data_IF_581548958614
#
_entry.id   IF_581548958614
#
_cell.length_a   1.000
_cell.length_b   1.000
_cell.length_c   1.000
_cell.angle_alpha   90.00
_cell.angle_beta   90.00
_cell.angle_gamma   90.00
#
_symmetry.space_group_name_H-M   'P 1'
#
loop_
_entity.id
_entity.type
_entity.pdbx_description
1 polymer ?
#
# COMPACT_ATOMS: atom_id res chain seq x y z
N UNK A 1 34.77 -18.60 58.61
CA UNK A 1 33.21 -18.09 58.01
C UNK A 1 33.08 -18.10 56.35
N UNK A 2 32.21 -19.15 55.94
CA UNK A 2 32.26 -19.47 54.81
C UNK A 2 32.11 -18.71 53.26
N UNK A 3 32.79 -18.41 52.92
CA UNK A 3 32.45 -17.26 50.94
C UNK A 3 30.90 -17.41 50.78
N UNK A 4 30.20 -18.78 50.94
CA UNK A 4 29.19 -18.82 50.58
C UNK A 4 27.65 -18.15 51.27
N UNK A 5 28.18 -17.71 52.67
CA UNK A 5 27.36 -16.76 53.85
C UNK A 5 27.99 -15.51 53.35
N UNK A 6 28.59 -15.22 52.96
CA UNK A 6 28.99 -14.09 53.00
C UNK A 6 28.14 -13.02 51.76
N UNK A 7 28.25 -14.33 50.64
CA UNK A 7 27.13 -13.76 49.85
C UNK A 7 25.78 -14.05 49.54
N UNK A 8 25.56 -14.99 51.20
CA UNK A 8 23.88 -14.79 50.81
C UNK A 8 23.67 -13.48 51.58
N UNK A 9 24.13 -12.70 52.75
CA UNK A 9 24.43 -11.73 53.41
C UNK A 9 23.98 -10.48 52.44
N UNK A 10 24.89 -10.50 51.37
CA UNK A 10 25.10 -9.42 50.53
C UNK A 10 23.80 -9.43 49.42
N UNK A 11 23.31 -10.38 49.19
CA UNK A 11 22.43 -10.57 48.41
C UNK A 11 21.00 -10.26 49.45
N UNK A 12 20.71 -10.68 50.35
CA UNK A 12 19.77 -10.42 51.30
C UNK A 12 19.99 -8.32 51.59
N UNK A 13 21.25 -8.22 52.13
CA UNK A 13 20.93 -7.23 52.23
C UNK A 13 21.00 -6.25 51.20
N UNK A 14 20.92 -6.31 49.63
CA UNK A 14 20.68 -6.13 48.55
C UNK A 14 19.22 -5.80 48.02
N UNK A 15 18.57 -6.71 48.36
CA UNK A 15 16.82 -6.95 48.52
C UNK A 15 16.37 -6.53 49.19
N UNK A 16 16.96 -5.81 50.70
CA UNK A 16 16.36 -5.09 51.44
C UNK A 16 16.57 -3.69 51.24
N UNK A 17 17.45 -3.32 50.32
CA UNK A 17 17.51 -1.70 50.09
C UNK A 17 16.80 -1.33 49.33
N UNK A 18 16.30 -2.02 48.39
CA UNK A 18 14.88 -2.37 47.20
C UNK A 18 14.05 -0.75 47.80
N UNK A 19 13.84 0.09 46.88
CA UNK A 19 13.09 1.00 47.84
C UNK A 19 11.31 0.23 47.38
N UNK A 20 10.81 -0.21 48.36
CA UNK A 20 9.72 -0.71 48.49
C UNK A 20 8.68 1.00 48.41
N UNK A 21 8.30 0.90 47.06
CA UNK A 21 7.22 1.90 46.75
C UNK A 21 6.25 1.13 47.19
N UNK A 22 5.59 2.26 48.27
CA UNK A 22 4.17 2.29 48.46
C UNK A 22 3.29 2.32 47.73
N UNK A 23 2.52 0.98 47.38
CA UNK A 23 0.98 1.00 46.39
C UNK A 23 0.88 2.38 46.36
N UNK A 24 0.71 3.14 45.26
CA UNK A 24 -0.30 4.43 45.21
C UNK A 24 -1.55 4.20 45.10
N UNK A 25 -2.65 5.46 45.95
CA UNK A 25 -4.12 5.13 46.20
C UNK A 25 -4.40 4.91 44.98
N UNK A 26 -5.95 3.99 45.20
CA UNK A 26 -6.62 4.76 43.49
C UNK A 26 -7.35 5.09 43.96
N UNK A 27 -7.25 6.42 43.06
CA UNK A 27 -8.73 7.39 42.89
C UNK A 27 -9.43 7.33 41.95
N UNK A 28 -11.04 7.82 42.25
CA UNK A 28 -12.35 7.99 41.22
C UNK A 28 -12.22 9.42 41.19
N UNK A 29 -12.06 9.76 39.91
CA UNK A 29 -12.52 11.35 39.91
C UNK A 29 -13.70 11.26 38.39
N UNK A 30 -14.68 11.55 39.08
CA UNK A 30 -15.79 12.52 37.72
C UNK A 30 -14.79 12.79 36.43
N UNK A 31 -15.32 11.92 35.19
CA UNK A 31 -14.72 12.42 33.55
C UNK A 31 -13.41 11.97 33.83
N UNK A 32 -12.99 11.44 34.70
CA UNK A 32 -11.50 10.63 34.83
C UNK A 32 -10.95 9.35 34.86
N UNK A 33 -11.67 9.28 35.46
CA UNK A 33 -12.38 7.60 35.53
C UNK A 33 -11.52 7.06 37.17
N UNK A 34 -11.03 5.84 37.19
CA UNK A 34 -10.38 5.12 37.94
C UNK A 34 -8.91 5.34 37.75
N UNK A 35 -7.96 6.22 38.78
CA UNK A 35 -6.02 6.32 38.19
C UNK A 35 -5.40 6.46 39.99
N UNK A 36 -3.95 5.65 39.51
CA UNK A 36 -3.01 5.31 40.24
C UNK A 36 -2.70 6.96 40.96
N UNK A 37 -2.48 7.33 41.68
CA UNK A 37 -1.92 8.62 42.39
C UNK A 37 0.11 8.24 42.50
N UNK A 38 0.73 8.95 41.52
CA UNK A 38 1.84 8.28 41.38
C UNK A 38 3.25 9.09 42.50
N UNK A 39 3.34 8.95 43.28
CA UNK A 39 4.12 9.53 44.71
C UNK A 39 5.14 10.09 43.90
N UNK A 40 5.50 11.42 44.33
CA UNK A 40 6.76 12.01 44.11
C UNK A 40 7.43 12.38 42.71
N UNK A 41 6.42 13.58 41.78
CA UNK A 41 6.58 13.69 40.46
C UNK A 41 6.04 15.81 40.57
N UNK A 42 7.40 16.09 41.28
CA UNK A 42 7.13 17.85 41.28
C UNK A 42 7.59 18.67 40.11
N UNK A 43 7.99 17.87 39.03
CA UNK A 43 7.66 18.61 37.70
C UNK A 43 7.19 19.42 37.25
N UNK A 44 7.63 20.73 36.79
CA UNK A 44 6.95 22.23 36.54
C UNK A 44 5.59 21.30 35.09
N UNK A 45 5.69 20.35 34.68
CA UNK A 45 4.74 20.49 33.59
C UNK A 45 4.08 19.28 34.39
N UNK A 46 3.69 18.79 35.73
CA UNK A 46 3.05 17.19 36.25
C UNK A 46 1.83 18.27 37.11
N UNK A 47 0.59 18.07 37.02
CA UNK A 47 -0.52 18.06 37.35
C UNK A 47 -1.28 16.77 37.88
N UNK A 48 -2.11 17.27 39.21
CA UNK A 48 -3.03 16.16 40.02
C UNK A 48 -4.21 15.71 39.12
N UNK A 49 -4.63 16.63 37.97
CA UNK A 49 -6.43 16.54 37.31
C UNK A 49 -5.72 16.21 36.13
N UNK A 50 -6.31 15.00 35.06
CA UNK A 50 -5.84 14.89 33.60
C UNK A 50 -6.32 15.70 33.10
N UNK A 51 -7.45 17.00 33.00
CA UNK A 51 -7.71 17.88 32.28
C UNK A 51 -6.56 19.48 32.34
N UNK A 52 -6.25 19.25 33.66
CA UNK A 52 -5.22 20.79 33.71
C UNK A 52 -3.83 19.73 33.34
N UNK A 53 -3.38 18.47 32.97
CA UNK A 53 -2.23 17.70 33.11
C UNK A 53 -2.23 18.18 31.16
N UNK A 54 -3.24 17.71 30.32
CA UNK A 54 -3.76 17.90 29.07
C UNK A 54 -3.08 19.24 28.76
N UNK A 55 -4.03 20.46 29.16
CA UNK A 55 -4.19 21.78 29.13
C UNK A 55 -2.44 21.96 28.96
N UNK A 56 -1.46 21.04 29.89
CA UNK A 56 0.21 22.07 29.94
C UNK A 56 0.34 21.45 28.22
N UNK A 57 0.20 19.69 28.21
CA UNK A 57 0.69 19.18 27.01
C UNK A 57 -0.22 20.45 25.91
N UNK A 58 -1.22 20.88 25.52
CA UNK A 58 -1.51 21.52 24.85
C UNK A 58 -0.91 22.70 24.38
N UNK A 59 -0.38 23.50 25.46
CA UNK A 59 0.36 24.48 25.76
C UNK A 59 1.23 24.54 25.33
N UNK A 60 2.18 23.65 25.61
CA UNK A 60 3.77 23.35 25.12
C UNK A 60 3.64 22.79 23.64
N UNK A 61 2.82 22.08 22.94
CA UNK A 61 2.44 21.85 21.83
C UNK A 61 2.39 23.40 20.63
N UNK A 62 1.76 24.49 21.59
CA UNK A 62 1.41 25.39 20.65
C UNK A 62 2.84 26.09 20.84
N UNK A 63 3.74 26.46 21.80
CA UNK A 63 5.06 26.83 21.82
C UNK A 63 6.23 25.47 21.42
N UNK A 64 5.64 25.06 20.62
CA UNK A 64 6.67 23.59 19.52
C UNK A 64 7.40 23.48 20.69
N UNK A 65 7.35 22.99 21.98
CA UNK A 65 7.97 22.58 23.02
C UNK A 65 7.69 21.02 22.92
N UNK A 66 7.98 20.31 21.95
CA UNK A 66 7.77 18.62 21.65
C UNK A 66 8.05 18.13 22.45
N UNK A 67 9.46 18.26 23.48
CA UNK A 67 9.63 17.52 24.74
C UNK A 67 8.61 17.42 26.12
N UNK A 68 8.22 18.46 26.35
CA UNK A 68 7.33 19.15 27.20
C UNK A 68 5.77 18.48 26.92
N UNK A 69 5.66 18.65 25.53
CA UNK A 69 4.33 17.76 25.37
C UNK A 69 4.15 16.57 25.81
N UNK A 70 4.97 15.50 24.93
CA UNK A 70 5.22 14.80 24.92
C UNK A 70 5.46 13.42 26.68
N UNK A 71 5.74 14.24 27.87
CA UNK A 71 6.27 13.89 28.80
C UNK A 71 4.76 14.46 29.59
N UNK A 72 4.16 15.13 28.98
CA UNK A 72 2.64 15.85 30.06
C UNK A 72 1.35 14.94 29.29
N UNK A 73 1.03 14.53 27.91
CA UNK A 73 0.67 13.65 27.14
C UNK A 73 0.83 12.26 27.50
N UNK A 74 1.87 11.62 27.86
CA UNK A 74 2.38 10.33 27.89
C UNK A 74 1.90 10.04 29.50
N UNK A 75 1.78 11.27 30.27
CA UNK A 75 1.63 11.10 31.75
C UNK A 75 -0.32 10.91 31.62
N UNK A 76 -0.65 11.82 31.30
CA UNK A 76 -2.21 11.24 30.71
C UNK A 76 -2.50 10.11 30.93
N UNK A 77 -2.11 9.59 29.46
CA UNK A 77 -2.09 8.25 28.87
C UNK A 77 -2.18 6.98 30.07
N UNK A 78 -0.93 7.33 30.84
CA UNK A 78 -0.59 6.56 32.13
C UNK A 78 -1.24 6.42 32.92
N UNK A 79 -1.83 7.63 33.44
CA UNK A 79 -2.25 7.99 34.45
C UNK A 79 -3.71 7.51 34.81
N UNK A 80 -4.58 8.34 33.40
CA UNK A 80 -6.12 8.70 33.20
C UNK A 80 -6.11 7.97 32.06
N UNK A 81 -5.72 6.62 31.42
CA UNK A 81 -6.31 6.24 30.33
C UNK A 81 -7.64 6.15 29.83
N UNK A 82 -8.50 5.79 30.95
CA UNK A 82 -9.99 5.86 30.83
C UNK A 82 -10.68 7.04 30.71
N UNK A 83 -9.84 8.43 31.23
CA UNK A 83 -10.35 9.70 30.96
C UNK A 83 -10.66 10.40 29.36
N UNK A 84 -12.12 10.90 29.44
CA UNK A 84 -11.99 12.01 28.42
C UNK A 84 -11.14 12.65 27.80
N UNK A 85 -9.92 12.60 27.89
CA UNK A 85 -8.96 13.59 27.85
C UNK A 85 -7.74 12.93 27.47
N UNK A 86 -7.89 11.41 27.43
CA UNK A 86 -6.74 10.72 27.25
C UNK A 86 -6.67 10.49 25.34
N UNK A 87 -7.48 10.64 24.79
CA UNK A 87 -8.05 10.64 23.22
C UNK A 87 -7.22 11.95 22.52
N UNK A 88 -6.66 13.08 23.16
CA UNK A 88 -6.34 13.84 22.57
C UNK A 88 -5.26 14.30 22.90
N UNK A 89 -4.70 13.34 24.28
CA UNK A 89 -3.10 13.32 24.68
C UNK A 89 -2.77 12.88 23.79
N UNK A 90 -3.25 11.40 23.30
CA UNK A 90 -2.70 10.60 22.27
C UNK A 90 -2.74 11.09 21.02
N UNK A 91 -3.28 11.84 20.61
CA UNK A 91 -3.52 12.49 19.33
C UNK A 91 -2.05 13.76 19.32
N UNK A 92 -1.88 13.85 20.23
CA UNK A 92 -0.84 15.39 20.27
C UNK A 92 0.53 14.36 20.56
N UNK A 93 0.78 13.16 21.03
CA UNK A 93 1.66 11.86 20.71
C UNK A 93 2.05 11.88 19.67
N UNK A 94 0.79 11.45 18.81
CA UNK A 94 1.11 11.48 17.61
C UNK A 94 1.44 12.93 16.48
N UNK A 95 0.86 13.80 16.49
CA UNK A 95 1.34 14.99 16.23
C UNK A 95 2.95 15.46 16.67
N UNK A 96 3.56 15.55 17.72
CA UNK A 96 4.66 15.71 17.85
C UNK A 96 6.01 14.85 17.75
N UNK A 97 5.45 13.31 17.47
CA UNK A 97 6.37 12.56 16.81
C UNK A 97 6.29 13.09 14.60
N UNK A 98 5.49 13.49 14.17
CA UNK A 98 5.22 14.06 12.84
C UNK A 98 5.96 15.28 12.96
N UNK A 99 5.85 16.26 13.62
CA UNK A 99 6.65 17.54 13.67
C UNK A 99 8.49 17.36 13.98
N UNK A 100 8.36 16.12 14.41
CA UNK A 100 9.94 15.87 14.41
C UNK A 100 10.19 15.38 13.06
N UNK A 101 9.49 14.63 12.21
CA UNK A 101 9.64 13.51 11.26
C UNK A 101 9.96 12.07 11.59
N UNK A 102 8.78 11.88 12.66
CA UNK A 102 9.13 10.44 13.20
C UNK A 102 8.21 9.92 12.83
N UNK A 103 7.69 9.98 11.23
CA UNK A 103 6.54 9.61 10.88
C UNK A 103 6.01 8.05 10.91
N UNK A 104 6.62 7.23 11.01
CA UNK A 104 6.47 5.66 11.40
C UNK A 104 5.82 5.63 12.54
N UNK A 105 6.28 6.10 13.75
CA UNK A 105 6.37 5.74 14.94
C UNK A 105 4.94 6.78 15.25
N UNK A 106 4.55 8.13 14.34
CA UNK A 106 3.28 8.77 14.67
C UNK A 106 2.17 7.83 13.83
N UNK A 107 2.44 7.69 12.58
CA UNK A 107 1.44 6.59 11.71
C UNK A 107 0.92 5.35 13.34
N UNK A 108 1.68 4.92 13.53
CA UNK A 108 1.78 3.68 14.90
C UNK A 108 0.91 4.27 16.39
N UNK A 109 1.26 5.62 16.12
CA UNK A 109 0.50 6.06 18.03
C UNK A 109 -0.98 6.84 17.07
N UNK A 110 -1.21 7.15 15.46
CA UNK A 110 -2.36 6.85 15.41
C UNK A 110 -2.83 5.94 15.00
N UNK A 111 -2.59 5.11 14.96
CA UNK A 111 -3.43 3.43 14.45
C UNK A 111 -3.56 3.31 16.56
N UNK A 112 -2.65 3.24 17.38
CA UNK A 112 -3.11 3.01 18.47
C UNK A 112 -4.12 3.89 19.03
N UNK A 113 -4.35 4.95 18.41
CA UNK A 113 -5.64 5.84 18.98
C UNK A 113 -6.80 5.39 18.67
N UNK A 114 -7.19 5.00 17.37
CA UNK A 114 -8.01 4.92 16.78
C UNK A 114 -8.71 3.49 17.15
N UNK A 115 -7.58 2.31 17.25
CA UNK A 115 -7.57 1.14 18.51
C UNK A 115 -8.45 1.12 19.34
N UNK A 116 -7.76 2.40 20.04
CA UNK A 116 -8.08 2.26 21.34
C UNK A 116 -9.22 3.62 22.15
N UNK A 117 -9.44 4.07 21.20
CA UNK A 117 -10.74 5.39 21.44
C UNK A 117 -11.28 5.57 19.88
N UNK A 118 -12.17 4.54 19.97
CA UNK A 118 -12.92 4.89 18.10
C UNK A 118 -13.72 5.65 18.01
N UNK A 119 -14.20 6.37 19.01
CA UNK A 119 -14.78 7.30 18.75
C UNK A 119 -14.57 8.92 19.52
N UNK A 120 -13.13 9.05 18.99
CA UNK A 120 -12.54 10.20 18.80
C UNK A 120 -12.95 11.29 18.26
N UNK A 121 -13.08 12.70 18.40
CA UNK A 121 -13.37 13.34 17.38
C UNK A 121 -12.46 13.75 16.43
N UNK A 122 -11.43 13.50 15.96
CA UNK A 122 -9.99 13.94 15.59
C UNK A 122 -10.36 12.51 14.59
N UNK A 123 -11.25 11.45 14.37
CA UNK A 123 -11.12 10.26 13.44
C UNK A 123 -10.68 10.62 11.97
N UNK A 124 -11.13 11.27 11.25
CA UNK A 124 -11.27 11.75 9.79
C UNK A 124 -9.85 12.11 9.71
N UNK A 125 -9.21 13.84 10.46
CA UNK A 125 -8.11 13.94 10.70
C UNK A 125 -7.32 13.24 10.68
N UNK A 126 -7.39 12.38 11.89
CA UNK A 126 -6.18 11.17 11.79
C UNK A 126 -5.61 10.43 10.72
N UNK A 127 -6.98 9.89 9.57
CA UNK A 127 -6.95 9.18 8.78
C UNK A 127 -6.20 9.99 7.40
N UNK A 128 -6.53 11.20 7.57
CA UNK A 128 -5.78 12.15 6.59
C UNK A 128 -4.28 12.35 6.97
N UNK A 129 -4.05 12.82 7.54
CA UNK A 129 -2.58 12.31 8.35
C UNK A 129 -1.88 11.13 8.32
N UNK A 130 -2.31 10.26 8.42
CA UNK A 130 -1.93 9.03 8.34
C UNK A 130 -2.39 8.62 6.37
N UNK A 131 -2.67 9.31 5.91
CA UNK A 131 -2.68 9.08 4.09
C UNK A 131 -1.01 10.15 3.78
N UNK A 132 -1.82 11.56 4.51
CA UNK A 132 -0.03 11.91 4.68
C UNK A 132 1.09 11.50 4.65
N UNK A 133 1.05 10.64 6.03
CA UNK A 133 2.39 10.34 6.40
C UNK A 133 2.73 9.04 5.12
N UNK A 134 2.04 8.12 4.20
CA UNK A 134 1.91 7.23 3.64
C UNK A 134 2.42 7.84 2.18
N UNK A 135 2.04 9.34 2.19
CA UNK A 135 2.49 9.24 0.57
C UNK A 135 4.17 9.78 0.94
N UNK A 136 4.34 10.18 2.34
CA UNK A 136 5.69 10.54 2.34
C UNK A 136 6.45 9.43 1.51
N UNK A 137 6.14 8.71 2.39
CA UNK A 137 6.79 7.41 2.26
C UNK A 137 6.85 6.46 0.50
N UNK A 138 5.64 6.84 0.35
CA UNK A 138 5.36 6.67 -1.24
C UNK A 138 6.23 7.59 -2.12
N UNK A 139 7.01 8.58 -1.87
CA UNK A 139 7.68 9.67 -2.34
C UNK A 139 9.12 9.17 -2.12
N UNK A 140 9.50 8.08 -1.80
CA UNK A 140 11.17 7.87 -1.29
C UNK A 140 11.53 8.11 0.25
N UNK A 141 10.51 8.19 1.11
CA UNK A 141 11.09 8.75 2.91
C UNK A 141 11.69 7.18 3.07
N UNK A 142 12.59 7.27 3.86
CA UNK A 142 13.26 5.74 4.37
C UNK A 142 12.53 5.62 5.68
N UNK A 143 11.97 4.17 5.65
CA UNK A 143 12.10 3.57 7.05
C UNK A 143 13.21 3.11 8.04
N UNK A 144 13.04 3.41 8.96
CA UNK A 144 13.76 3.50 10.18
C UNK A 144 14.17 2.44 11.02
N UNK A 145 15.64 1.65 11.20
CA UNK A 145 15.51 0.90 12.31
C UNK A 145 16.33 1.41 13.50
N UNK A 146 16.43 0.24 14.25
CA UNK A 146 16.83 1.07 15.52
C UNK A 146 16.14 2.01 16.22
N UNK A 147 14.89 1.50 16.48
CA UNK A 147 13.86 2.26 17.35
C UNK A 147 13.56 3.78 16.91
N UNK A 148 13.79 3.59 15.54
CA UNK A 148 13.25 5.30 14.53
C UNK A 148 15.08 5.90 14.28
N UNK A 149 15.80 5.39 14.68
CA UNK A 149 17.21 6.16 14.59
C UNK A 149 18.06 6.52 13.45
N UNK A 150 17.97 5.14 12.80
CA UNK A 150 18.77 4.57 11.22
C UNK A 150 17.41 4.48 9.80
N UNK A 151 18.29 5.77 9.16
CA UNK A 151 17.25 5.19 7.50
C UNK A 151 17.49 3.82 7.27
N UNK A 152 17.61 3.31 6.72
CA UNK A 152 17.66 1.98 5.87
C UNK A 152 17.36 1.72 4.48
N UNK A 153 15.67 1.70 4.82
CA UNK A 153 15.25 1.41 2.94
C UNK A 153 14.27 1.63 2.79
N UNK A 154 13.79 1.90 1.21
CA UNK A 154 12.29 2.52 1.21
C UNK A 154 11.80 0.95 0.76
N UNK A 155 10.54 0.74 0.91
CA UNK A 155 9.64 -0.34 0.53
C UNK A 155 8.33 0.07 0.24
N UNK A 156 8.13 -0.41 -0.92
CA UNK A 156 6.66 0.03 -1.41
C UNK A 156 5.58 -1.01 -0.86
N UNK A 157 5.58 -2.31 -0.68
CA UNK A 157 5.38 -3.17 0.21
C UNK A 157 4.61 -2.56 1.64
N UNK A 158 5.47 -1.96 2.39
CA UNK A 158 5.11 -1.58 3.65
C UNK A 158 4.42 0.04 3.70
N UNK A 159 4.83 0.38 2.47
CA UNK A 159 3.85 1.64 2.04
C UNK A 159 2.61 1.57 1.72
N UNK A 160 2.32 0.58 1.10
CA UNK A 160 1.29 -0.20 0.30
C UNK A 160 0.25 -0.80 1.39
N UNK A 161 0.84 -1.28 2.63
CA UNK A 161 0.40 -1.53 4.00
C UNK A 161 -0.04 -0.84 4.79
N UNK A 162 0.65 0.11 5.10
CA UNK A 162 0.25 1.57 5.65
C UNK A 162 -1.75 2.04 4.90
N UNK A 163 -1.40 2.23 3.31
CA UNK A 163 -2.27 2.59 3.01
C UNK A 163 -3.86 1.59 3.42
N UNK A 164 -3.40 0.16 3.43
CA UNK A 164 -4.52 -0.49 3.50
C UNK A 164 -5.08 -0.70 4.92
N UNK A 165 -3.74 -0.25 6.00
CA UNK A 165 -4.52 -0.01 7.02
C UNK A 165 -5.15 1.48 7.68
N UNK A 166 -5.40 2.60 6.17
CA UNK A 166 -6.28 3.50 6.78
C UNK A 166 -7.66 2.85 6.14
N UNK A 167 -7.77 1.90 4.84
CA UNK A 167 -9.18 1.88 4.22
C UNK A 167 -9.46 0.97 5.17
N UNK A 168 -8.75 -0.07 6.06
CA UNK A 168 -9.26 -1.04 6.94
C UNK A 168 -9.65 -0.19 8.29
N UNK A 169 -9.60 1.05 8.57
CA UNK A 169 -9.71 1.67 9.95
C UNK A 169 -11.24 2.50 9.18
N UNK A 170 -11.24 2.83 8.24
CA UNK A 170 -12.23 3.98 7.83
C UNK A 170 -12.59 3.71 6.55
N UNK A 171 -13.24 2.53 5.87
CA UNK A 171 -13.55 1.77 4.74
C UNK A 171 -14.66 2.85 3.84
N UNK A 172 -14.98 3.96 4.82
CA UNK A 172 -16.48 5.18 4.19
C UNK A 172 -15.97 6.03 4.48
N UNK A 173 -14.64 6.67 4.71
CA UNK A 173 -14.35 7.93 5.26
C UNK A 173 -13.38 8.31 4.11
N UNK A 174 -13.68 9.76 3.50
CA UNK A 174 -13.23 10.55 2.05
C UNK A 174 -12.24 10.26 1.84
N UNK A 175 -11.15 9.62 2.60
CA UNK A 175 -9.48 9.17 2.51
C UNK A 175 -9.80 8.21 2.03
N UNK A 176 -10.50 6.67 1.99
CA UNK A 176 -10.43 5.89 1.45
C UNK A 176 -10.23 5.55 0.40
N UNK A 177 -10.90 5.86 -0.17
CA UNK A 177 -11.03 5.97 -2.01
C UNK A 177 -9.33 6.31 -2.29
N UNK A 178 -9.20 7.35 -1.98
CA UNK A 178 -7.74 7.90 -2.19
C UNK A 178 -6.57 6.64 -1.52
N UNK A 179 -6.75 5.99 -0.54
CA UNK A 179 -5.71 5.26 -0.30
C UNK A 179 -5.98 3.94 -0.94
N UNK A 180 -7.20 3.46 -1.09
CA UNK A 180 -7.13 2.62 -2.01
C UNK A 180 -6.66 2.30 -3.75
N UNK A 181 -6.57 3.84 -4.17
CA UNK A 181 -6.12 4.04 -5.08
C UNK A 181 -4.66 3.80 -5.53
N UNK A 182 -3.96 4.65 -3.94
CA UNK A 182 -2.49 4.19 -3.65
C UNK A 182 -1.60 3.11 -3.18
N UNK A 183 -3.13 2.12 -2.72
CA UNK A 183 -2.08 0.43 -2.96
C UNK A 183 -1.67 0.19 -4.28
N UNK A 184 -2.44 0.25 -5.02
CA UNK A 184 -2.35 0.06 -6.44
C UNK A 184 -1.29 0.68 -6.93
N UNK A 185 -0.95 1.66 -6.74
CA UNK A 185 0.22 2.78 -7.60
C UNK A 185 1.28 1.78 -6.79
N UNK A 186 1.55 1.92 -5.28
CA UNK A 186 2.09 1.39 -4.71
C UNK A 186 2.60 0.10 -5.29
N UNK A 187 2.12 -0.97 -5.40
CA UNK A 187 2.23 -2.24 -5.77
C UNK A 187 2.80 -2.57 -7.08
N UNK A 188 2.48 -1.16 -7.84
CA UNK A 188 2.74 -0.76 -9.33
C UNK A 188 3.94 -0.52 -9.31
N UNK A 189 4.97 0.21 -8.94
CA UNK A 189 5.73 0.57 -7.75
C UNK A 189 6.91 -0.12 -7.98
N UNK A 190 6.21 -1.34 -7.23
CA UNK A 190 6.77 -2.29 -6.78
C UNK A 190 7.04 -3.49 -7.46
N UNK A 191 6.52 -3.10 -9.20
CA UNK A 191 6.43 -4.11 -10.22
C UNK A 191 5.35 -5.26 -9.64
N UNK A 192 4.66 -5.48 -8.54
CA UNK A 192 3.68 -6.46 -8.44
C UNK A 192 2.46 -5.66 -8.87
N UNK A 193 2.56 -6.30 -10.41
CA UNK A 193 1.37 -5.74 -10.92
C UNK A 193 0.22 -6.80 -11.28
N UNK A 194 0.38 -8.20 -10.53
CA UNK A 194 -1.33 -8.69 -9.60
C UNK A 194 -1.62 -7.78 -8.77
N UNK A 195 -1.21 -7.77 -8.07
CA UNK A 195 -1.69 -6.80 -6.67
C UNK A 195 -2.37 -6.00 -6.95
N UNK A 196 -0.97 -4.72 -7.81
CA UNK A 196 -1.91 -3.58 -8.26
C UNK A 196 -3.14 -3.31 -8.90
N UNK A 197 -3.43 -4.59 -9.93
CA UNK A 197 -4.52 -4.55 -10.95
C UNK A 197 -5.63 -5.02 -9.72
N UNK A 198 -5.33 -5.89 -8.32
CA UNK A 198 -6.37 -6.85 -7.39
C UNK A 198 -6.99 -5.26 -6.90
N UNK A 199 -5.67 -4.28 -6.30
CA UNK A 199 -6.23 -2.80 -5.82
C UNK A 199 -6.86 -2.19 -6.53
N UNK A 200 -6.55 -1.83 -8.15
CA UNK A 200 -7.69 -0.77 -8.81
C UNK A 200 -8.57 -1.60 -8.76
N UNK A 201 -8.93 -3.20 -8.97
CA UNK A 201 -10.76 -3.60 -9.66
C UNK A 201 -11.14 -3.57 -8.14
N UNK A 202 -10.54 -3.53 -6.69
CA UNK A 202 -11.53 -3.40 -5.57
C UNK A 202 -11.91 -2.01 -5.12
N UNK A 203 -10.86 -0.86 -6.15
CA UNK A 203 -11.25 0.72 -5.94
C UNK A 203 -12.32 0.82 -6.59
N UNK A 204 -12.38 0.08 -7.83
CA UNK A 204 -13.40 0.46 -8.67
C UNK A 204 -14.45 0.04 -8.45
N UNK A 205 -14.99 -1.25 -7.49
CA UNK A 205 -16.00 -1.91 -7.21
C UNK A 205 -16.41 -1.44 -6.10
N UNK A 206 -15.78 -1.14 -5.14
CA UNK A 206 -16.09 -0.61 -3.74
C UNK A 206 -16.41 0.56 -3.59
N UNK A 207 -15.89 1.83 -4.97
CA UNK A 207 -16.07 3.00 -4.76
C UNK A 207 -17.05 3.69 -5.82
N UNK A 208 -17.59 2.50 -6.97
CA UNK A 208 -18.13 2.61 -7.97
C UNK A 208 -19.05 3.95 -8.01
N UNK A 209 -19.65 4.31 -6.54
CA UNK A 209 -20.33 5.71 -6.61
C UNK A 209 -19.62 6.52 -6.47
N UNK A 210 -19.02 6.89 -6.91
CA UNK A 210 -18.15 7.51 -6.93
C UNK A 210 -16.90 7.93 -8.05
N UNK A 211 -18.02 8.64 -9.48
CA UNK A 211 -17.24 8.27 -10.82
C UNK A 211 -15.85 8.81 -11.12
N UNK A 212 -15.43 9.72 -10.41
CA UNK A 212 -14.11 10.55 -10.18
C UNK A 212 -13.18 8.83 -10.08
N UNK A 213 -13.42 8.25 -8.52
CA UNK A 213 -12.49 7.51 -8.09
C UNK A 213 -12.38 6.06 -9.33
N UNK A 214 -13.98 5.81 -9.23
CA UNK A 214 -14.04 4.59 -9.80
C UNK A 214 -13.20 4.63 -11.68
N UNK A 215 -13.14 5.87 -12.24
CA UNK A 215 -12.76 6.26 -13.35
C UNK A 215 -11.74 5.52 -13.19
N UNK A 216 -10.41 6.40 -12.57
CA UNK A 216 -9.34 6.81 -12.50
C UNK A 216 -8.84 5.24 -11.82
N UNK A 217 -9.47 4.21 -11.32
CA UNK A 217 -8.66 3.05 -11.08
C UNK A 217 -9.35 2.43 -12.19
N UNK A 218 -10.19 2.38 -12.86
CA UNK A 218 -10.59 1.14 -14.22
C UNK A 218 -9.04 1.55 -15.06
N UNK A 219 -8.99 2.94 -15.34
CA UNK A 219 -8.11 3.32 -16.52
C UNK A 219 -6.45 2.77 -16.06
N UNK A 220 -6.39 3.16 -14.60
CA UNK A 220 -4.71 2.66 -14.17
C UNK A 220 -4.56 0.88 -14.18
N UNK A 221 -6.02 0.51 -13.88
CA UNK A 221 -5.84 -1.48 -14.07
C UNK A 221 -5.71 -1.39 -15.69
N UNK A 222 -6.29 -1.00 -16.46
CA UNK A 222 -5.81 -0.88 -17.95
C UNK A 222 -4.24 -0.86 -18.53
N UNK A 223 -4.03 0.05 -17.49
CA UNK A 223 -2.17 1.09 -18.04
C UNK A 223 -1.67 -0.69 -17.52
N UNK A 224 -2.18 -0.72 -16.04
CA UNK A 224 -1.76 -2.12 -15.53
C UNK A 224 -1.20 -3.32 -15.84
N UNK A 225 -1.97 -3.86 -17.01
CA UNK A 225 -2.25 -4.63 -18.22
C UNK A 225 -1.46 -4.52 -18.98
N UNK A 226 -1.43 -3.17 -19.79
CA UNK A 226 -0.59 -2.77 -20.74
C UNK A 226 1.19 -2.63 -20.32
N UNK A 227 1.35 -2.51 -18.98
CA UNK A 227 2.91 -2.56 -18.64
C UNK A 227 3.07 -4.05 -18.60
N UNK A 228 2.15 -4.58 -17.96
CA UNK A 228 2.95 -6.30 -18.31
C UNK A 228 2.77 -7.09 -19.70
N UNK A 229 1.73 -6.80 -20.66
CA UNK A 229 1.79 -7.32 -21.93
C UNK A 229 3.05 -6.58 -22.68
N UNK A 230 3.82 -5.04 -22.35
CA UNK A 230 5.18 -5.08 -23.05
C UNK A 230 6.42 -5.54 -22.03
N UNK A 231 6.34 -6.44 -21.19
CA UNK A 231 7.73 -7.46 -20.76
C UNK A 231 7.33 -8.42 -21.39
N UNK A 232 6.31 -9.35 -21.74
CA UNK A 232 6.43 -10.86 -22.01
C UNK A 232 6.13 -10.41 -23.72
N UNK A 233 7.43 -10.43 -24.64
CA UNK A 233 7.05 -10.63 -25.92
C UNK A 233 6.27 -11.85 -26.67
N UNK A 234 5.94 -12.55 -25.47
CA UNK A 234 5.24 -13.89 -26.31
C UNK A 234 3.94 -13.75 -25.53
N UNK A 235 3.62 -13.57 -24.44
CA UNK A 235 2.57 -12.83 -23.72
C UNK A 235 1.43 -12.20 -24.40
N UNK A 236 0.78 -12.90 -25.43
CA UNK A 236 -0.76 -12.32 -25.91
C UNK A 236 -1.89 -12.17 -24.96
N UNK A 237 -1.85 -12.65 -23.58
CA UNK A 237 -3.22 -13.06 -23.25
C UNK A 237 -2.94 -11.31 -22.09
N UNK A 238 -2.11 -11.07 -21.34
CA UNK A 238 -2.07 -9.47 -21.01
C UNK A 238 -2.44 -8.39 -21.99
N UNK A 239 -2.17 -9.01 -23.27
CA UNK A 239 -2.23 -7.79 -24.32
C UNK A 239 -4.34 -7.45 -24.20
N UNK A 240 -4.63 -8.98 -24.61
CA UNK A 240 -6.01 -9.08 -24.61
C UNK A 240 -6.40 -8.69 -23.20
N UNK A 241 -6.36 -8.77 -21.79
CA UNK A 241 -6.83 -8.13 -20.41
C UNK A 241 -6.58 -6.72 -20.94
N UNK A 242 -5.64 -6.42 -21.25
CA UNK A 242 -5.28 -4.80 -21.14
C UNK A 242 -6.69 -4.08 -22.02
N UNK A 243 -6.74 -4.49 -23.97
CA UNK A 243 -7.30 -4.03 -24.10
C UNK A 243 -8.88 -4.52 -23.92
N UNK A 244 -9.48 -5.18 -22.98
CA UNK A 244 -10.92 -5.57 -22.64
C UNK A 244 -11.09 -4.81 -21.69
N UNK A 245 -9.86 -3.96 -20.36
CA UNK A 245 -10.04 -3.32 -19.81
C UNK A 245 -10.11 -1.79 -19.74
N UNK A 246 -9.48 -1.17 -21.07
CA UNK A 246 -9.67 0.24 -21.71
C UNK A 246 -11.40 -0.48 -22.66
N UNK A 247 -11.59 -1.74 -22.96
CA UNK A 247 -12.79 -1.11 -23.79
C UNK A 247 -13.94 -1.12 -22.42
N UNK A 248 -14.07 -1.82 -21.32
CA UNK A 248 -14.62 -1.93 -20.31
C UNK A 248 -14.49 -0.17 -19.68
N UNK A 249 -13.60 0.21 -19.86
CA UNK A 249 -13.44 1.78 -19.27
C UNK A 249 -14.23 2.70 -19.83
N UNK A 250 -14.01 2.39 -21.29
CA UNK A 250 -14.45 3.71 -22.87
C UNK A 250 -16.34 3.23 -22.25
N UNK A 251 -16.97 2.23 -22.05
CA UNK A 251 -18.48 1.46 -21.93
C UNK A 251 -18.80 2.72 -21.17
N UNK A 252 -18.05 2.05 -19.92
CA UNK A 252 -18.53 3.13 -18.50
C UNK A 252 -18.26 4.35 -18.36
N UNK A 253 -17.14 4.74 -18.90
CA UNK A 253 -16.92 6.16 -18.81
C UNK A 253 -16.76 6.91 -20.45
N UNK A 254 -17.65 7.16 -21.18
CA UNK A 254 -17.86 7.16 -22.30
C UNK A 254 -17.15 8.67 -22.53
N UNK A 255 -17.52 9.83 -21.67
CA UNK A 255 -17.66 11.20 -21.43
C UNK A 255 -15.97 11.68 -21.15
N UNK A 256 -15.01 10.30 -20.28
CA UNK A 256 -13.74 10.79 -19.61
C UNK A 256 -12.63 11.89 -20.57
N UNK A 257 -12.14 12.08 -20.47
CA UNK A 257 -11.08 13.00 -21.30
C UNK A 257 -9.87 12.23 -21.33
N UNK A 258 -9.38 10.78 -20.98
CA UNK A 258 -8.76 9.61 -20.88
C UNK A 258 -9.45 8.92 -22.04
N UNK A 259 -10.31 8.88 -22.63
CA UNK A 259 -11.11 8.04 -23.94
C UNK A 259 -10.57 7.75 -24.85
N UNK A 260 -10.58 8.66 -25.88
CA UNK A 260 -9.04 9.05 -26.30
C UNK A 260 -7.69 8.08 -26.45
N UNK A 261 -6.99 8.68 -25.41
CA UNK A 261 -6.19 7.69 -24.95
C UNK A 261 -6.28 6.51 -25.13
N UNK A 262 -7.27 5.83 -24.41
CA UNK A 262 -7.64 4.59 -23.90
C UNK A 262 -7.89 3.93 -25.65
N UNK A 263 -8.44 4.51 -26.71
CA UNK A 263 -9.28 3.98 -27.75
C UNK A 263 -7.49 3.64 -28.73
N UNK A 264 -6.44 4.85 -28.57
CA UNK A 264 -5.60 4.88 -29.30
C UNK A 264 -4.32 3.52 -28.56
N UNK A 265 -4.37 3.26 -26.84
CA UNK A 265 -3.91 2.20 -26.54
C UNK A 265 -4.69 0.64 -26.90
N UNK A 266 -5.52 0.86 -27.38
CA UNK A 266 -6.27 -0.41 -27.44
C UNK A 266 -5.81 -0.73 -28.97
N UNK A 267 -5.89 0.49 -30.27
CA UNK A 267 -5.50 0.68 -31.19
C UNK A 267 -3.88 -0.08 -31.69
N UNK A 268 -2.95 0.31 -31.01
CA UNK A 268 -1.63 0.13 -30.51
C UNK A 268 -1.30 -1.14 -30.00
N UNK A 269 -1.86 -1.50 -29.06
CA UNK A 269 -2.07 -3.10 -28.59
C UNK A 269 -2.48 -4.73 -29.44
N UNK A 270 -3.51 -3.91 -30.25
CA UNK A 270 -4.32 -4.83 -31.06
C UNK A 270 -2.95 -5.07 -32.42
N UNK A 271 -2.48 -3.85 -32.82
CA UNK A 271 -0.89 -3.75 -33.89
C UNK A 271 -0.20 -5.16 -33.34
N UNK A 272 0.29 -4.83 -32.20
CA UNK A 272 1.22 -5.19 -31.36
C UNK A 272 1.14 -6.68 -31.37
N UNK A 273 -0.25 -7.25 -31.29
CA UNK A 273 -0.89 -8.65 -30.92
C UNK A 273 -0.82 -9.44 -32.50
N UNK A 274 -0.97 -8.94 -33.29
CA UNK A 274 -0.63 -8.82 -34.81
C UNK A 274 0.76 -9.32 -35.06
N UNK A 275 1.70 -8.02 -34.92
CA UNK A 275 3.14 -8.53 -34.64
C UNK A 275 3.36 -10.00 -34.34
N UNK A 276 3.02 -10.01 -32.82
CA UNK A 276 3.35 -10.81 -31.97
C UNK A 276 3.44 -12.17 -33.02
N UNK A 277 2.25 -12.40 -33.29
CA UNK A 277 2.04 -13.68 -34.17
C UNK A 277 2.36 -13.96 -34.87
N UNK A 278 2.86 -12.91 -35.90
CA UNK A 278 3.31 -13.10 -36.91
C UNK A 278 4.93 -13.58 -36.53
N UNK A 279 5.81 -12.67 -35.68
CA UNK A 279 7.05 -12.84 -35.53
C UNK A 279 6.95 -14.81 -34.41
N UNK A 280 6.03 -15.24 -33.98
CA UNK A 280 6.09 -16.67 -33.58
C UNK A 280 5.88 -17.84 -34.69
N UNK A 281 5.54 -16.82 -35.60
CA UNK A 281 5.03 -17.72 -36.67
C UNK A 281 6.51 -18.07 -37.99
N UNK A 282 7.07 -17.12 -37.79
CA UNK A 282 8.42 -17.27 -38.03
C UNK A 282 9.45 -18.22 -36.95
N UNK A 283 9.10 -17.80 -35.70
CA UNK A 283 10.15 -18.73 -34.88
C UNK A 283 9.39 -20.15 -35.39
N UNK A 284 8.31 -20.22 -35.26
CA UNK A 284 7.81 -22.18 -35.76
C UNK A 284 8.22 -22.44 -36.88
N UNK A 285 8.25 -21.45 -38.05
CA UNK A 285 9.06 -21.94 -39.44
C UNK A 285 10.34 -22.26 -39.77
N UNK A 286 11.08 -21.53 -38.79
CA UNK A 286 12.17 -21.25 -39.08
C UNK A 286 13.11 -22.36 -37.85
N UNK A 287 12.22 -22.51 -36.77
CA UNK A 287 13.00 -23.60 -35.86
C UNK A 287 13.82 -25.22 -35.82
N UNK A 288 14.91 -25.22 -35.43
CA UNK A 288 16.00 -26.36 -35.99
C UNK A 288 15.80 -27.31 -34.99
N UNK A 289 14.70 -27.25 -34.33
CA UNK A 289 14.97 -28.33 -32.78
C UNK A 289 13.02 -28.92 -33.40
N UNK A 290 12.54 -28.21 -34.05
CA UNK A 290 11.28 -29.25 -34.62
C UNK A 290 10.83 -30.00 -35.71
N UNK A 291 10.17 -30.91 -35.20
CA UNK A 291 10.20 -31.62 -37.10
C UNK A 291 9.58 -30.88 -37.92
N UNK A 292 9.87 -30.97 -39.12
CA UNK A 292 9.22 -30.41 -40.33
C UNK A 292 7.46 -30.48 -40.25
N UNK A 293 6.77 -31.60 -39.65
CA UNK A 293 5.59 -31.20 -39.46
C UNK A 293 5.46 -30.56 -38.22
N UNK A 294 6.29 -30.27 -37.06
CA UNK A 294 5.67 -29.26 -36.13
C UNK A 294 5.69 -27.90 -36.56
N UNK A 295 6.77 -27.66 -37.30
CA UNK A 295 7.22 -26.09 -37.91
C UNK A 295 5.94 -26.05 -38.60
N UNK A 296 5.68 -26.42 -40.09
CA UNK A 296 4.79 -26.00 -40.60
C UNK A 296 3.20 -25.84 -39.84
N UNK A 297 2.84 -27.20 -39.16
CA UNK A 297 1.51 -26.64 -38.39
C UNK A 297 1.34 -25.61 -37.29
N UNK A 298 2.77 -25.00 -36.55
CA UNK A 298 2.64 -24.23 -35.99
C UNK A 298 2.94 -22.57 -36.86
N UNK A 299 3.45 -22.85 -37.77
CA UNK A 299 3.67 -21.44 -38.50
C UNK A 299 2.13 -20.85 -39.13
N UNK A 300 1.73 -22.40 -40.10
CA UNK A 300 0.26 -22.06 -39.73
C UNK A 300 -0.75 -21.13 -39.08
N UNK A 301 -0.62 -22.52 -37.62
CA UNK A 301 -1.86 -21.59 -37.13
C UNK A 301 -1.33 -19.87 -36.58
N UNK A 302 -0.07 -19.51 -36.65
CA UNK A 302 0.13 -18.39 -36.08
C UNK A 302 -0.27 -17.51 -37.23
N UNK A 303 0.14 -17.86 -38.53
CA UNK A 303 0.06 -16.91 -39.80
C UNK A 303 -1.40 -16.90 -40.11
N UNK A 304 -2.24 -17.73 -39.42
CA UNK A 304 -3.89 -17.60 -39.79
C UNK A 304 -4.45 -16.70 -38.86
N UNK A 305 -3.83 -16.78 -37.48
CA UNK A 305 -3.96 -15.47 -36.26
C UNK A 305 -3.87 -14.91 -36.61
N UNK A 306 -2.46 -14.37 -37.72
CA UNK A 306 -2.54 -12.94 -38.06
C UNK A 306 -3.60 -12.71 -38.74
N UNK A 307 -4.01 -12.97 -40.00
CA UNK A 307 -5.11 -13.14 -40.81
C UNK A 307 -6.71 -12.45 -39.94
N UNK A 308 -6.89 -13.48 -38.43
CA UNK A 308 -8.03 -13.22 -38.16
C UNK A 308 -7.77 -11.94 -37.22
N UNK A 309 -6.81 -11.67 -36.73
CA UNK A 309 -6.77 -10.48 -35.88
C UNK A 309 -6.89 -9.18 -36.77
N UNK A 310 -6.18 -8.89 -37.65
CA UNK A 310 -6.30 -7.88 -38.98
C UNK A 310 -5.73 -8.37 -40.49
N UNK A 311 -7.01 -8.46 -40.73
CA UNK A 311 -6.84 -9.23 -42.34
C UNK A 311 -5.94 -8.27 -43.58
N UNK A 312 -5.93 -6.74 -42.96
CA UNK A 312 -5.35 -5.62 -43.59
C UNK A 312 -4.19 -5.27 -43.01
N UNK A 313 -3.42 -5.78 -42.05
CA UNK A 313 -2.14 -5.62 -41.64
C UNK A 313 -1.38 -5.63 -42.26
N UNK A 314 -0.10 -4.93 -42.43
CA UNK A 314 1.11 -5.28 -43.02
C UNK A 314 1.78 -6.43 -43.03
N UNK A 315 1.34 -7.00 -42.10
CA UNK A 315 2.04 -8.61 -41.96
C UNK A 315 1.04 -9.82 -43.24
N UNK A 316 -0.26 -8.89 -43.50
CA UNK A 316 -1.41 -9.95 -44.00
C UNK A 316 -0.81 -10.64 -44.89
N UNK A 317 -0.43 -9.88 -45.82
CA UNK A 317 0.11 -10.31 -47.44
C UNK A 317 0.94 -11.50 -47.84
N UNK A 318 2.44 -11.06 -46.49
CA UNK A 318 2.90 -12.48 -46.14
C UNK A 318 2.64 -13.14 -45.26
N UNK A 319 1.58 -13.07 -44.27
CA UNK A 319 1.01 -14.83 -43.26
C UNK A 319 0.59 -15.40 -45.02
N UNK A 320 -0.54 -14.84 -45.52
CA UNK A 320 -1.15 -15.66 -47.20
C UNK A 320 0.11 -16.40 -47.78
N UNK A 321 0.91 -15.38 -48.53
CA UNK A 321 1.85 -16.31 -49.01
C UNK A 321 2.41 -17.28 -48.46
N UNK A 322 2.90 -17.12 -47.49
CA UNK A 322 3.42 -18.52 -46.41
C UNK A 322 2.78 -19.41 -46.27
N UNK A 323 1.47 -19.29 -45.94
CA UNK A 323 0.36 -19.88 -45.79
C UNK A 323 0.03 -21.16 -46.85
N UNK A 324 0.07 -20.23 -48.13
CA UNK A 324 0.03 -20.82 -49.00
C UNK A 324 1.40 -21.82 -50.03
N UNK A 325 1.89 -21.20 -49.41
CA UNK A 325 3.67 -22.58 -49.59
C UNK A 325 3.59 -23.09 -48.63
N UNK A 326 3.06 -23.41 -47.30
CA UNK A 326 3.41 -24.42 -46.26
C UNK A 326 2.57 -25.27 -46.81
N UNK A 327 0.67 -25.20 -46.68
CA UNK A 327 -0.21 -26.14 -46.68
C UNK A 327 0.09 -27.33 -48.08
N UNK A 328 0.63 -27.29 -49.11
CA UNK A 328 1.00 -28.30 -49.88
C UNK A 328 2.46 -29.22 -49.25
N UNK A 329 3.20 -28.87 -48.61
CA UNK A 329 3.92 -29.41 -47.85
C UNK A 329 3.68 -30.47 -46.61
N UNK A 330 2.25 -30.12 -45.81
CA UNK A 330 1.54 -31.09 -45.21
C UNK A 330 1.28 -32.30 -45.59
N UNK A 331 0.95 -31.99 -47.12
CA UNK A 331 0.18 -33.37 -47.94
C UNK A 331 1.13 -33.65 -48.57
N UNK A 332 1.92 -33.34 -48.80
CA UNK A 332 3.03 -34.09 -49.98
C UNK A 332 4.35 -34.11 -49.22
N UNK A 333 4.52 -34.72 -47.74
CA UNK A 333 5.98 -34.49 -47.48
C UNK A 333 7.04 -34.89 -48.38
N UNK A 334 8.08 -34.20 -48.56
CA UNK A 334 9.16 -34.35 -49.33
C UNK A 334 9.63 -35.69 -48.75
N UNK A 335 10.06 -37.19 -49.65
CA UNK A 335 10.63 -38.04 -49.38
C UNK A 335 12.30 -37.59 -48.41
N UNK A 336 12.07 -38.60 -46.80
CA UNK A 336 13.29 -38.22 -46.38
C UNK A 336 14.29 -38.91 -46.57
#
# INVERSE_FOLDING_TARGET
>A
MNRRFIFLFFIVAFVGLLPFRSPAPLIYAPGEGWYYEPAGSNAKWTRTRAKDQLEVAEEAFKNQDYSTTLHAAYRVLKVWPLSDYAPRAQYLVGRCLEMEHRDEAAFDKYQDLLKKYPRTDSYDEILWRQYEIANRFYGGQFFRIFWGYLPLYTSMDETAKMYGKIVNNGPYSDVAPHAQLQIGAAREKDKDYEAAVKAYETAADRYHNQPVIAADAMYRWAITYQKQSTKAEYDQGKAGQAIAAYTDFITVFPDDKRVAAAQQAITMLKAEQVRGSFVVAQFYENSKTLSATQRRNGAIVYYNEVLQLNPNSPYAAQARQRIEALKPLLQNPPAS
#
